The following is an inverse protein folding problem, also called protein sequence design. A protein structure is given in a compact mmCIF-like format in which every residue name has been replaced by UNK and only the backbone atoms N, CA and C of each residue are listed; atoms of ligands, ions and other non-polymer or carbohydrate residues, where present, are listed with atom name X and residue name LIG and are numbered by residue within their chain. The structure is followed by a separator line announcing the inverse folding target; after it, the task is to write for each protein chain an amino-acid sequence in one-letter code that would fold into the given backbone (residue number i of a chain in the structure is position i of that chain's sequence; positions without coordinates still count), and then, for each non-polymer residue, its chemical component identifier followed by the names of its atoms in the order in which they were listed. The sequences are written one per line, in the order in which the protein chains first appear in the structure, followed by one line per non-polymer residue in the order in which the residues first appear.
data_IF_923917619072
#
_entry.id   IF_923917619072
#
_cell.length_a   1.000
_cell.length_b   1.000
_cell.length_c   1.000
_cell.angle_alpha   90.00
_cell.angle_beta   90.00
_cell.angle_gamma   90.00
#
_symmetry.space_group_name_H-M   'P 1'
#
loop_
_entity.id
_entity.type
_entity.pdbx_description
1 polymer ?
#
# COMPACT_ATOMS: atom_id res chain seq x y z
N UNK A 1 -0.90 9.43 -8.90
CA UNK A 1 -0.79 9.95 -7.73
C UNK A 1 0.49 9.66 -7.03
N UNK A 2 0.52 10.40 -6.19
CA UNK A 2 2.11 10.54 -5.24
C UNK A 2 1.37 11.24 -3.37
N UNK A 3 1.87 10.10 -2.38
CA UNK A 3 1.72 10.61 -1.44
C UNK A 3 3.16 10.08 -0.23
N UNK A 4 3.08 10.57 0.76
CA UNK A 4 4.52 10.66 1.69
C UNK A 4 3.58 8.98 3.01
N UNK A 5 4.50 7.65 2.95
CA UNK A 5 4.16 7.09 3.40
C UNK A 5 5.36 5.88 4.64
N UNK A 6 5.00 5.60 5.59
CA UNK A 6 5.84 4.89 6.55
C UNK A 6 5.82 3.36 5.50
N UNK A 7 7.41 2.58 5.38
CA UNK A 7 7.38 1.75 4.50
C UNK A 7 8.10 1.10 5.51
N UNK A 8 7.83 -0.67 6.05
CA UNK A 8 8.36 -1.48 6.95
C UNK A 8 8.89 -3.08 6.06
N UNK A 9 9.83 -3.11 6.11
CA UNK A 9 10.60 -4.20 5.19
C UNK A 9 9.95 -5.51 5.88
N UNK A 10 9.32 -6.07 6.70
CA UNK A 10 8.95 -7.27 7.51
C UNK A 10 9.78 -7.87 8.23
N UNK A 11 11.39 -7.79 7.87
CA UNK A 11 11.78 -8.05 8.79
C UNK A 11 12.71 -7.37 9.67
N UNK A 12 12.24 -6.41 10.02
CA UNK A 12 12.77 -5.38 10.91
C UNK A 12 11.44 -4.47 11.28
N UNK A 13 11.26 -4.04 12.39
CA UNK A 13 10.56 -3.33 13.15
C UNK A 13 10.91 -1.64 12.55
N UNK A 14 11.44 -1.41 11.74
CA UNK A 14 12.40 -0.37 11.52
C UNK A 14 11.28 0.29 10.22
N UNK A 15 10.83 1.96 10.87
CA UNK A 15 10.00 2.46 9.45
C UNK A 15 11.16 2.74 8.30
N UNK A 16 11.13 2.77 7.68
CA UNK A 16 11.28 3.56 6.91
C UNK A 16 10.18 4.85 5.68
N UNK A 17 10.96 5.75 5.63
CA UNK A 17 10.17 7.23 5.08
C UNK A 17 10.38 6.68 3.72
N UNK A 18 9.07 6.31 3.01
CA UNK A 18 8.94 6.36 1.64
C UNK A 18 7.76 7.42 1.12
N UNK A 19 7.93 7.26 -0.30
CA UNK A 19 6.86 8.01 -1.42
C UNK A 19 6.40 6.63 -1.74
N UNK A 20 5.11 6.99 -1.99
CA UNK A 20 4.32 6.31 -2.65
C UNK A 20 3.62 6.74 -3.89
N UNK A 21 3.86 6.07 -5.06
CA UNK A 21 3.45 6.60 -6.21
C UNK A 21 2.78 5.68 -7.00
N UNK A 22 1.82 6.18 -7.16
CA UNK A 22 0.42 5.58 -7.71
C UNK A 22 0.76 5.51 -9.16
N UNK A 23 0.93 4.65 -10.16
CA UNK A 23 1.14 4.31 -11.64
C UNK A 23 -0.75 3.55 -11.90
N UNK A 24 -0.79 3.36 -13.30
CA UNK A 24 -2.12 2.97 -14.05
C UNK A 24 -2.14 1.59 -13.42
N UNK A 25 -1.39 0.98 -12.90
CA UNK A 25 -1.44 -0.96 -12.82
C UNK A 25 -0.52 -0.92 -12.05
N UNK A 26 0.86 -0.13 -11.35
CA UNK A 26 1.62 -0.26 -10.73
C UNK A 26 1.67 0.75 -9.29
N UNK A 27 2.11 0.05 -8.46
CA UNK A 27 2.10 0.92 -7.32
C UNK A 27 3.82 1.23 -7.07
N UNK A 28 4.71 2.17 -7.09
CA UNK A 28 6.23 2.98 -6.91
C UNK A 28 6.56 3.04 -5.46
N UNK A 29 7.22 3.11 -4.54
CA UNK A 29 7.49 3.22 -3.98
C UNK A 29 9.27 3.13 -3.54
N UNK A 30 9.34 4.24 -3.26
CA UNK A 30 10.82 4.99 -3.51
C UNK A 30 10.57 5.64 -1.55
N UNK A 31 12.15 4.95 -1.46
CA UNK A 31 12.80 5.44 -0.24
C UNK A 31 14.26 6.00 -0.32
N UNK A 32 14.91 5.86 0.98
CA UNK A 32 16.29 6.54 0.85
C UNK A 32 17.13 4.98 0.18
N UNK A 33 17.52 5.09 -0.62
CA UNK A 33 18.79 4.11 -1.55
C UNK A 33 17.46 3.10 -2.04
N UNK A 34 16.57 2.82 -2.28
CA UNK A 34 15.84 1.46 -2.44
C UNK A 34 14.46 2.19 -2.91
N UNK A 35 14.34 1.44 -4.42
CA UNK A 35 13.21 1.27 -5.34
C UNK A 35 12.32 0.31 -5.38
N UNK A 36 10.98 0.12 -4.86
CA UNK A 36 10.08 -1.07 -5.25
C UNK A 36 9.14 -0.91 -6.02
N UNK A 37 8.51 -1.51 -6.87
CA UNK A 37 7.47 -1.56 -7.78
C UNK A 37 6.43 -2.86 -8.37
N UNK A 38 5.35 -2.47 -7.60
CA UNK A 38 4.74 -3.44 -7.16
C UNK A 38 3.29 -3.45 -8.26
N UNK A 39 2.86 -4.54 -8.53
CA UNK A 39 1.96 -4.59 -9.55
C UNK A 39 0.30 -4.64 -8.37
N UNK A 40 -0.60 -3.38 -8.82
CA UNK A 40 -1.85 -3.28 -7.81
C UNK A 40 -2.64 -4.53 -7.52
N UNK A 41 -2.50 -5.45 -8.44
CA UNK A 41 -3.27 -7.02 -8.35
C UNK A 41 -2.65 -7.74 -7.23
N UNK A 42 -1.34 -7.49 -6.99
CA UNK A 42 -0.53 -8.07 -6.06
C UNK A 42 -0.74 -7.54 -4.52
N UNK A 43 -1.46 -6.47 -4.47
CA UNK A 43 -1.08 -5.72 -3.12
C UNK A 43 -2.62 -5.67 -2.45
N UNK A 44 -2.92 -5.91 -1.28
CA UNK A 44 -3.54 -5.89 -0.40
C UNK A 44 -4.10 -4.50 0.71
N UNK A 45 -5.13 -4.07 0.78
CA UNK A 45 -5.14 -2.62 1.34
C UNK A 45 -6.03 -2.99 2.75
N UNK A 46 -5.75 -3.20 3.75
CA UNK A 46 -6.49 -3.24 5.19
C UNK A 46 -7.62 -2.00 4.98
N UNK A 47 -8.73 -2.72 5.50
CA UNK A 47 -9.43 -1.55 6.19
C UNK A 47 -9.06 -0.90 7.60
N UNK A 48 -9.25 0.68 7.27
CA UNK A 48 -8.90 1.26 8.97
C UNK A 48 -9.20 1.15 9.77
N UNK A 49 -8.56 0.27 11.01
CA UNK A 49 -9.00 0.02 12.14
C UNK A 49 -8.95 1.28 13.36
N UNK A 50 -10.42 1.49 13.22
CA UNK A 50 -10.08 2.70 14.55
C UNK A 50 -9.96 4.25 13.94
N UNK A 51 -9.89 4.16 12.97
CA UNK A 51 -9.41 6.17 12.43
C UNK A 51 -8.36 5.84 12.51
N UNK A 52 -7.70 4.87 12.46
CA UNK A 52 -6.04 4.90 12.07
C UNK A 52 -5.37 4.90 10.53
N UNK A 53 -4.31 5.07 10.55
CA UNK A 53 -3.43 4.95 9.27
C UNK A 53 -3.99 3.76 8.70
N UNK A 54 -4.25 3.91 6.96
CA UNK A 54 -4.24 2.46 6.65
C UNK A 54 -3.44 1.76 6.21
N UNK A 55 -3.15 0.27 6.71
CA UNK A 55 -1.81 -0.19 6.09
C UNK A 55 -2.08 -0.97 4.38
N UNK A 56 -1.19 -0.95 3.91
CA UNK A 56 -1.14 -1.93 2.76
C UNK A 56 0.40 -2.80 2.25
N UNK A 57 -0.41 -3.86 2.26
CA UNK A 57 0.60 -5.13 2.05
C UNK A 57 1.14 -5.00 0.95
N UNK A 58 2.23 -5.49 0.94
CA UNK A 58 3.10 -6.07 -0.22
C UNK A 58 3.50 -7.16 0.09
N UNK A 59 3.93 -8.03 -1.47
CA UNK A 59 3.59 -9.26 -1.80
C UNK A 59 5.28 -9.51 -1.49
N UNK A 60 5.88 -8.97 -1.07
CA UNK A 60 7.39 -9.22 -0.26
C UNK A 60 7.00 -9.37 1.04
N UNK A 61 6.47 -9.16 1.49
CA UNK A 61 6.29 -9.46 2.84
C UNK A 61 6.20 -7.98 3.59
N UNK A 62 7.02 -6.84 2.97
CA UNK A 62 6.68 -5.46 3.41
C UNK A 62 5.49 -4.87 3.54
N UNK A 63 4.98 -3.83 4.66
CA UNK A 63 3.86 -3.10 4.84
C UNK A 63 4.04 -1.56 4.27
N UNK A 64 2.98 -0.58 4.02
CA UNK A 64 3.32 0.71 3.79
C UNK A 64 2.28 1.36 4.64
N UNK A 65 2.08 1.98 5.78
CA UNK A 65 1.55 3.20 6.05
C UNK A 65 1.14 3.86 5.79
N UNK A 66 -0.16 4.62 5.35
CA UNK A 66 -0.64 5.50 4.62
C UNK A 66 -1.40 5.86 5.22
N UNK A 67 -1.20 7.68 5.38
CA UNK A 67 -1.92 8.56 6.78
C UNK A 67 -3.25 9.46 5.37
N UNK A 68 -2.50 9.54 4.28
CA UNK A 68 -2.92 9.97 3.18
C UNK A 68 -4.33 9.60 2.99
N UNK A 69 -5.99 10.41 3.50
CA UNK A 69 -7.22 9.52 2.76
C UNK A 69 -7.49 9.39 1.76
N UNK A 70 -7.08 10.66 0.53
CA UNK A 70 -7.70 10.78 -0.77
C UNK A 70 -6.60 9.51 -1.47
N UNK A 71 -5.23 9.46 -1.42
CA UNK A 71 -4.49 8.66 -1.74
C UNK A 71 -5.06 6.89 -0.94
N UNK A 72 -5.43 6.68 -0.06
CA UNK A 72 -5.97 5.01 0.58
C UNK A 72 -7.50 5.34 -0.55
N UNK A 73 -8.05 6.14 -0.23
CA UNK A 73 -9.56 5.51 -1.03
C UNK A 73 -9.24 5.58 -2.75
N UNK A 74 -8.44 5.81 -3.32
CA UNK A 74 -7.85 5.77 -4.46
C UNK A 74 -7.49 4.70 -4.87
N UNK A 75 -6.45 3.84 -4.12
CA UNK A 75 -6.22 2.41 -4.11
C UNK A 75 -7.31 1.74 -3.83
N UNK A 76 -8.18 2.13 -2.79
CA UNK A 76 -9.32 1.15 -2.63
C UNK A 76 -10.15 0.94 -3.67
N UNK A 77 -10.78 1.78 -4.57
CA UNK A 77 -11.28 2.27 -5.68
C UNK A 77 -10.19 1.27 -6.82
N UNK A 78 -9.45 1.76 -7.05
CA UNK A 78 -8.78 0.18 -7.62
C UNK A 78 -8.72 -0.83 -7.68
N UNK A 79 -8.33 -1.42 -6.32
CA UNK A 79 -8.13 -2.90 -5.48
C UNK A 79 -9.71 -3.39 -5.63
N UNK A 80 -10.55 -2.46 -5.06
CA UNK A 80 -12.02 -3.32 -4.37
C UNK A 80 -12.95 -3.30 -6.06
N UNK A 81 -12.81 -2.52 -6.76
CA UNK A 81 -13.11 -2.77 -8.47
C UNK A 81 -12.42 -3.73 -8.77
N UNK A 82 -11.05 -4.53 -8.45
CA UNK A 82 -10.89 -5.74 -8.98
C UNK A 82 -11.16 -7.24 -8.32
N UNK A 83 -11.45 -7.05 -6.80
CA UNK A 83 -11.63 -8.11 -5.92
C UNK A 83 -12.65 -8.19 -5.11
N UNK A 84 -13.98 -8.23 -5.53
CA UNK A 84 -15.41 -8.68 -5.33
C UNK A 84 -15.53 -10.14 -5.51
N UNK A 85 -14.58 -10.94 -6.16
CA UNK A 85 -14.53 -12.43 -5.70
C UNK A 85 -13.77 -13.32 -4.98
N UNK A 86 -14.75 -13.39 -4.12
CA UNK A 86 -13.88 -14.21 -3.20
C UNK A 86 -13.86 -14.22 -1.48
N UNK A 87 -15.11 -13.93 -0.95
CA UNK A 87 -14.92 -14.36 0.00
C UNK A 87 -16.24 -15.79 0.19
N UNK A 88 -15.45 -16.70 -0.13
CA UNK A 88 -16.07 -18.20 -0.11
C UNK A 88 -15.87 -18.05 1.08
N UNK A 89 -16.74 -18.97 2.16
CA UNK A 89 -17.24 -19.76 3.25
C UNK A 89 -18.00 -19.55 4.64
#
# INVERSE_FOLDING_TARGET
MQTRAFYYDGQTSTRHKALLTLQREQLIIEGDGFRHQHPLSTLKLEAPIGGLARTLHLADGGSCQISDDRFSAALEGILGSGFQSLVHR
#
